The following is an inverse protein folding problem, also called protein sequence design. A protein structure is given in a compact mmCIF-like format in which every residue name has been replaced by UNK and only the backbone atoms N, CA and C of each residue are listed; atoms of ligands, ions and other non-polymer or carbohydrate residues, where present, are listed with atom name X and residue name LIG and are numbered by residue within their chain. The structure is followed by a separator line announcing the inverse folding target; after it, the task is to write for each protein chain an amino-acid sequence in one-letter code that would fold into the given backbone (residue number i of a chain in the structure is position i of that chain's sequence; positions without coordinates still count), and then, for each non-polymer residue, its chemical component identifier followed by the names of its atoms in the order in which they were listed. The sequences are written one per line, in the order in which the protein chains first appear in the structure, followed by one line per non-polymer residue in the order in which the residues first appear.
data_IF_065516687546
#
_entry.id   IF_065516687546
#
_cell.length_a   1.000
_cell.length_b   1.000
_cell.length_c   1.000
_cell.angle_alpha   90.00
_cell.angle_beta   90.00
_cell.angle_gamma   90.00
#
_symmetry.space_group_name_H-M   'P 1'
#
loop_
_entity.id
_entity.type
_entity.pdbx_description
1 polymer ?
#
# COMPACT_ATOMS: atom_id res chain seq x y z
N UNK A 1 12.54 -11.13 5.94
CA UNK A 1 13.40 -11.34 5.46
C UNK A 1 13.62 -10.39 4.09
N UNK A 2 14.84 -9.73 3.92
CA UNK A 2 15.36 -8.72 3.13
C UNK A 2 16.06 -9.15 2.07
N UNK A 3 15.38 -9.40 1.17
CA UNK A 3 16.26 -9.80 -0.23
C UNK A 3 16.86 -8.86 -0.46
N UNK A 4 18.17 -9.24 -0.61
CA UNK A 4 19.52 -8.33 -1.15
C UNK A 4 19.72 -8.81 -2.95
N UNK A 5 18.41 -8.48 -3.40
CA UNK A 5 18.69 -8.34 -4.75
C UNK A 5 18.05 -7.81 -5.98
N UNK A 6 18.38 -6.46 -6.39
CA UNK A 6 17.19 -5.91 -6.82
C UNK A 6 16.18 -6.56 -7.89
N UNK A 7 15.17 -5.78 -7.70
CA UNK A 7 13.85 -5.34 -8.58
C UNK A 7 13.50 -7.14 -9.49
N UNK A 8 13.42 -8.06 -8.75
CA UNK A 8 12.29 -9.13 -9.19
C UNK A 8 10.40 -8.34 -8.38
N UNK A 9 10.11 -7.36 -9.60
CA UNK A 9 8.65 -7.19 -9.03
C UNK A 9 7.82 -8.41 -9.32
N UNK A 10 7.61 -8.52 -7.57
CA UNK A 10 6.74 -9.91 -7.75
C UNK A 10 5.21 -9.78 -8.38
N UNK A 11 4.96 -10.41 -9.22
CA UNK A 11 3.55 -10.16 -10.37
C UNK A 11 2.51 -10.86 -9.45
N UNK A 12 1.67 -9.92 -8.51
CA UNK A 12 0.49 -10.38 -7.86
C UNK A 12 -0.77 -9.41 -8.91
N UNK A 13 -1.61 -10.53 -8.26
CA UNK A 13 -2.80 -10.41 -8.71
C UNK A 13 -3.89 -10.69 -7.64
N UNK A 14 -4.77 -9.54 -7.75
CA UNK A 14 -5.94 -9.05 -6.78
C UNK A 14 -7.29 -9.68 -7.87
N UNK A 15 -7.77 -11.10 -7.37
CA UNK A 15 -8.96 -10.91 -8.31
C UNK A 15 -9.91 -11.37 -7.52
N UNK A 16 -11.09 -10.46 -7.99
CA UNK A 16 -12.64 -10.04 -7.52
C UNK A 16 -13.50 -11.04 -8.57
N UNK A 17 -13.79 -12.04 -8.12
CA UNK A 17 -14.62 -12.89 -8.77
C UNK A 17 -15.51 -13.76 -8.10
N UNK A 18 -16.37 -14.63 -8.59
CA UNK A 18 -17.31 -15.55 -7.96
C UNK A 18 -16.45 -16.36 -7.33
N UNK A 19 -17.24 -17.39 -5.88
CA UNK A 19 -16.41 -18.80 -5.59
C UNK A 19 -17.61 -19.83 -5.00
N UNK A 20 -17.42 -20.72 -5.14
CA UNK A 20 -18.18 -21.82 -4.90
C UNK A 20 -17.33 -23.10 -4.39
N UNK A 21 -17.95 -23.74 -3.47
CA UNK A 21 -17.47 -24.65 -2.70
C UNK A 21 -17.41 -26.08 -3.36
N UNK A 22 -18.29 -26.38 -4.24
CA UNK A 22 -18.85 -27.50 -5.26
C UNK A 22 -18.66 -27.29 -6.71
N UNK A 23 -17.69 -27.82 -7.61
CA UNK A 23 -17.58 -27.37 -8.56
C UNK A 23 -16.21 -26.34 -9.22
N UNK A 24 -16.02 -25.75 -10.15
CA UNK A 24 -14.92 -24.91 -10.39
C UNK A 24 -15.25 -24.21 -11.43
N UNK A 25 -15.27 -23.05 -10.89
CA UNK A 25 -15.80 -21.38 -11.33
C UNK A 25 -15.48 -20.44 -10.87
N UNK A 26 -14.96 -19.47 -11.48
CA UNK A 26 -14.40 -17.85 -11.19
C UNK A 26 -13.01 -18.21 -10.35
N UNK A 27 -12.66 -17.48 -9.18
CA UNK A 27 -11.86 -17.45 -8.40
C UNK A 27 -10.90 -19.02 -8.15
N UNK A 28 -12.13 -20.13 -7.74
CA UNK A 28 -11.76 -21.66 -7.79
C UNK A 28 -11.11 -21.94 -8.99
N UNK A 29 -11.53 -21.17 -10.31
CA UNK A 29 -10.56 -22.24 -11.66
C UNK A 29 -9.80 -20.72 -11.83
N UNK A 30 -9.69 -20.12 -11.60
CA UNK A 30 -8.75 -18.78 -11.55
C UNK A 30 -7.03 -18.87 -11.05
N UNK A 31 -7.50 -19.48 -9.69
CA UNK A 31 -6.24 -19.40 -8.95
C UNK A 31 -5.27 -20.36 -9.04
N UNK A 32 -5.58 -21.60 -9.81
CA UNK A 32 -4.30 -22.43 -9.80
C UNK A 32 -3.77 -22.10 -11.13
N UNK A 33 -4.11 -22.14 -12.03
CA UNK A 33 -3.49 -21.92 -13.51
C UNK A 33 -2.41 -20.25 -13.12
N UNK A 34 -3.22 -19.27 -12.29
CA UNK A 34 -2.04 -17.81 -12.41
C UNK A 34 -1.37 -18.52 -10.92
N UNK A 35 -1.44 -19.18 -10.12
CA UNK A 35 -0.21 -19.72 -9.35
C UNK A 35 0.95 -20.25 -9.96
N UNK A 36 0.30 -21.45 -10.96
CA UNK A 36 1.25 -21.99 -11.90
C UNK A 36 2.09 -21.83 -12.72
N UNK A 37 1.61 -20.12 -13.17
CA UNK A 37 2.65 -19.11 -13.78
C UNK A 37 3.57 -18.28 -12.83
N UNK A 38 3.25 -18.77 -11.78
CA UNK A 38 4.30 -17.93 -10.63
C UNK A 38 3.80 -16.71 -10.12
N UNK A 39 2.55 -16.45 -10.43
CA UNK A 39 1.90 -15.37 -9.86
C UNK A 39 1.08 -15.34 -8.59
N UNK A 40 1.44 -14.53 -7.73
CA UNK A 40 0.86 -14.46 -6.66
C UNK A 40 -0.77 -14.04 -6.35
N UNK A 41 -1.72 -14.60 -5.73
CA UNK A 41 -3.08 -14.08 -6.13
C UNK A 41 -3.70 -14.28 -5.00
N UNK A 42 -4.45 -12.40 -4.66
CA UNK A 42 -5.20 -12.46 -3.34
C UNK A 42 -6.36 -12.38 -3.97
N UNK A 43 -7.25 -13.29 -3.08
CA UNK A 43 -8.65 -13.42 -3.96
C UNK A 43 -9.96 -12.60 -2.94
N UNK A 44 -10.86 -11.93 -3.70
CA UNK A 44 -12.09 -11.08 -3.14
C UNK A 44 -12.58 -12.38 -3.69
N UNK A 45 -13.79 -12.97 -3.17
CA UNK A 45 -14.89 -13.42 -3.49
C UNK A 45 -16.20 -12.41 -3.31
N UNK A 46 -16.88 -12.36 -4.51
CA UNK A 46 -18.07 -11.50 -4.75
C UNK A 46 -19.38 -12.16 -4.35
N UNK A 47 -19.00 -13.41 -4.50
CA UNK A 47 -20.18 -14.22 -3.87
C UNK A 47 -19.01 -15.68 -3.55
N UNK A 48 -20.04 -16.26 -2.19
CA UNK A 48 -19.45 -17.36 -1.68
C UNK A 48 -20.83 -18.31 -1.71
N UNK A 49 -20.28 -19.25 -2.68
CA UNK A 49 -21.87 -19.99 -2.89
C UNK A 49 -21.47 -21.54 -2.81
N UNK A 50 -22.48 -22.30 -2.35
CA UNK A 50 -22.31 -24.05 -2.14
C UNK A 50 -21.68 -24.68 -3.46
N UNK A 51 -22.57 -24.09 -4.34
CA UNK A 51 -22.49 -24.83 -5.93
C UNK A 51 -22.59 -23.59 -6.92
N UNK A 52 -22.49 -23.55 -8.41
CA UNK A 52 -22.88 -22.74 -9.30
C UNK A 52 -24.50 -22.64 -9.44
N UNK A 53 -24.85 -21.85 -10.18
CA UNK A 53 -26.20 -21.44 -10.39
C UNK A 53 -27.21 -22.63 -11.43
N UNK A 54 -26.19 -23.49 -11.92
CA UNK A 54 -27.16 -24.72 -13.01
C UNK A 54 -28.11 -25.81 -11.78
N UNK A 55 -28.00 -25.73 -10.60
CA UNK A 55 -28.13 -26.46 -9.51
C UNK A 55 -29.43 -26.45 -8.95
N UNK A 56 -30.27 -27.27 -8.43
CA UNK A 56 -31.90 -27.10 -8.12
C UNK A 56 -31.63 -26.16 -6.90
N UNK A 57 -30.71 -26.22 -5.69
CA UNK A 57 -30.28 -25.39 -4.58
C UNK A 57 -29.17 -24.66 -4.62
N UNK A 58 -28.99 -23.55 -4.40
CA UNK A 58 -28.29 -22.51 -4.28
C UNK A 58 -28.31 -22.22 -3.01
N UNK A 59 -26.86 -22.31 -2.00
CA UNK A 59 -26.99 -21.52 -0.32
C UNK A 59 -25.72 -20.60 -0.60
N UNK A 60 -25.63 -19.22 0.23
CA UNK A 60 -24.12 -19.28 0.11
C UNK A 60 -24.51 -17.25 0.26
N UNK A 61 -23.69 -15.90 0.29
CA UNK A 61 -23.28 -15.44 0.45
C UNK A 61 -22.80 -14.14 -0.68
N UNK A 62 -23.69 -13.31 -0.51
CA UNK A 62 -23.21 -12.39 -1.64
C UNK A 62 -22.20 -10.86 -0.85
N UNK A 63 -21.30 -10.64 -1.34
CA UNK A 63 -20.56 -9.96 -1.12
C UNK A 63 -20.93 -8.02 -1.40
N UNK A 64 -21.39 -7.40 -0.15
CA UNK A 64 -22.09 -6.17 -0.56
C UNK A 64 -20.88 -5.11 -0.71
N UNK A 65 -21.12 -4.19 -1.18
CA UNK A 65 -20.33 -3.32 -1.86
C UNK A 65 -19.45 -2.25 -0.77
N UNK A 66 -20.16 -2.45 0.68
CA UNK A 66 -19.80 -1.76 1.67
C UNK A 66 -18.23 -2.63 2.21
N UNK A 67 -18.89 -4.02 2.19
CA UNK A 67 -17.67 -5.23 2.70
C UNK A 67 -16.58 -4.85 1.48
N UNK A 68 -17.32 -4.80 0.66
CA UNK A 68 -15.77 -5.21 -0.61
C UNK A 68 -15.06 -3.53 0.03
N UNK A 69 -15.39 -2.68 0.59
CA UNK A 69 -14.84 -1.43 0.58
C UNK A 69 -14.16 -1.30 1.71
N UNK A 70 -14.59 -2.01 2.99
CA UNK A 70 -14.32 -2.77 3.94
C UNK A 70 -12.61 -3.59 3.85
N UNK A 71 -12.82 -4.39 3.03
CA UNK A 71 -11.94 -5.29 2.79
C UNK A 71 -11.08 -4.26 2.59
N UNK A 72 -11.11 -3.31 1.38
CA UNK A 72 -9.94 -2.61 0.36
C UNK A 72 -9.03 -1.73 1.33
N UNK A 73 -9.67 -0.72 2.32
CA UNK A 73 -9.66 0.05 3.51
C UNK A 73 -8.56 -0.76 3.87
N UNK A 74 -8.86 -2.07 4.52
CA UNK A 74 -8.05 -2.70 5.64
C UNK A 74 -7.03 -3.73 4.42
N UNK A 75 -6.88 -3.74 3.55
CA UNK A 75 -4.96 -4.00 2.15
C UNK A 75 -4.95 -2.67 2.70
N UNK A 76 -5.53 -1.50 2.49
CA UNK A 76 -4.60 -0.14 2.07
C UNK A 76 -4.12 0.15 3.58
N UNK A 77 -4.67 0.01 4.47
CA UNK A 77 -4.21 0.05 6.02
C UNK A 77 -2.78 -0.65 5.90
N UNK A 78 -2.52 -1.29 5.58
CA UNK A 78 -2.06 -2.76 5.60
C UNK A 78 -0.09 -2.43 4.44
N UNK A 79 -0.60 -1.70 3.93
CA UNK A 79 0.32 -1.02 2.89
C UNK A 79 0.61 -2.36 1.69
N UNK A 80 -0.63 -3.19 1.57
CA UNK A 80 -0.56 -4.39 0.81
C UNK A 80 -1.18 -4.08 -0.59
N UNK A 81 -0.94 -2.55 -1.59
CA UNK A 81 -1.92 -2.69 -2.27
C UNK A 81 -1.11 -2.83 -3.03
N UNK A 82 0.40 -3.57 -3.54
CA UNK A 82 1.47 -3.92 -4.08
C UNK A 82 1.19 -4.64 -5.41
N UNK A 83 -0.84 -4.35 -6.11
CA UNK A 83 -0.72 -5.28 -6.99
C UNK A 83 -0.40 -5.06 -8.14
N UNK A 84 0.07 -6.21 -9.20
CA UNK A 84 0.31 -6.00 -10.34
C UNK A 84 -1.05 -6.02 -11.59
N UNK A 85 -1.72 -6.99 -11.19
CA UNK A 85 -2.95 -7.69 -11.99
C UNK A 85 -4.08 -7.26 -10.67
N UNK A 86 -5.34 -6.58 -11.84
CA UNK A 86 -6.59 -6.68 -10.98
C UNK A 86 -7.73 -7.63 -12.13
N UNK A 87 -8.03 -8.65 -11.88
CA UNK A 87 -9.01 -9.82 -12.27
C UNK A 87 -9.57 -9.54 -12.14
N UNK A 88 -11.41 -9.00 -12.77
CA UNK A 88 -12.29 -9.23 -12.45
C UNK A 88 -13.19 -10.49 -12.87
N UNK A 89 -14.22 -10.45 -12.45
CA UNK A 89 -15.20 -11.41 -12.45
C UNK A 89 -16.98 -11.62 -12.94
N UNK A 90 -17.74 -12.23 -12.76
CA UNK A 90 -18.85 -11.82 -11.85
C UNK A 90 -19.26 -10.74 -10.99
N UNK A 91 -20.22 -9.49 -11.43
CA UNK A 91 -20.42 -8.50 -10.44
C UNK A 91 -21.76 -8.97 -10.73
N UNK A 92 -22.35 -8.86 -9.44
CA UNK A 92 -24.10 -8.75 -9.11
C UNK A 92 -24.67 -7.61 -9.21
N UNK A 93 -23.87 -6.99 -8.79
CA UNK A 93 -24.63 -5.17 -8.55
C UNK A 93 -24.17 -4.20 -8.90
N UNK A 94 -24.87 -3.36 -9.67
CA UNK A 94 -24.23 -1.67 -9.75
C UNK A 94 -23.56 -1.11 -8.74
N UNK A 95 -23.93 -1.28 -7.60
CA UNK A 95 -23.17 -0.52 -6.72
C UNK A 95 -21.87 -1.34 -6.75
N UNK A 96 -21.90 -2.69 -6.37
CA UNK A 96 -20.44 -3.34 -6.13
C UNK A 96 -19.84 -3.05 -7.40
N UNK A 97 -19.97 -2.80 -8.66
CA UNK A 97 -19.34 -2.44 -9.64
C UNK A 97 -18.67 -1.00 -9.90
N UNK A 98 -19.69 -0.30 -9.38
CA UNK A 98 -19.13 1.36 -9.22
C UNK A 98 -17.78 0.81 -8.28
N UNK A 99 -18.14 0.44 -7.07
CA UNK A 99 -17.19 0.20 -6.02
C UNK A 99 -15.98 -0.22 -6.27
N UNK A 100 -15.80 -1.16 -7.28
CA UNK A 100 -14.62 -1.86 -7.98
C UNK A 100 -14.16 -1.01 -8.46
N UNK A 101 -14.91 -0.43 -9.68
CA UNK A 101 -14.06 0.66 -10.29
C UNK A 101 -13.65 1.91 -9.67
N UNK A 102 -13.93 2.43 -8.49
CA UNK A 102 -13.18 3.35 -7.51
C UNK A 102 -11.70 2.44 -7.19
N UNK A 103 -12.04 0.95 -6.49
CA UNK A 103 -10.98 0.92 -6.13
C UNK A 103 -9.71 0.12 -7.23
N UNK A 104 -10.34 -0.14 -8.63
CA UNK A 104 -9.66 -0.15 -9.62
C UNK A 104 -8.37 1.53 -9.98
N UNK A 105 -8.97 2.28 -9.83
CA UNK A 105 -8.51 3.50 -9.92
C UNK A 105 -7.66 4.17 -8.91
N UNK A 106 -7.97 3.50 -7.57
CA UNK A 106 -6.81 4.15 -6.53
C UNK A 106 -5.67 3.13 -7.12
N UNK A 107 -6.02 2.15 -7.25
CA UNK A 107 -4.67 1.01 -7.52
C UNK A 107 -3.96 1.20 -9.09
N UNK A 108 -4.60 2.00 -10.16
CA UNK A 108 -3.88 2.19 -11.19
C UNK A 108 -3.02 3.74 -10.52
N UNK A 109 -3.63 4.65 -9.60
CA UNK A 109 -2.68 5.74 -9.14
C UNK A 109 -1.73 5.32 -8.40
N UNK A 110 -1.80 4.24 -7.71
CA UNK A 110 -0.75 3.27 -6.71
C UNK A 110 0.43 2.94 -7.72
N UNK A 111 -0.15 2.80 -8.59
CA UNK A 111 1.35 1.99 -10.04
C UNK A 111 0.93 1.92 -11.09
N UNK A 112 1.31 3.31 -11.49
CA UNK A 112 0.89 3.43 -12.76
C UNK A 112 1.92 2.59 -13.90
N UNK A 113 2.98 2.80 -13.29
CA UNK A 113 4.28 2.01 -13.99
C UNK A 113 3.96 0.58 -15.01
N UNK A 114 2.96 -0.28 -13.86
CA UNK A 114 2.21 -1.71 -14.00
C UNK A 114 1.66 -1.42 -15.12
N UNK A 115 0.76 -0.51 -15.08
CA UNK A 115 -0.61 -0.12 -15.87
C UNK A 115 0.03 -0.07 -16.99
N UNK A 116 0.97 1.03 -17.65
CA UNK A 116 1.17 1.92 -18.69
C UNK A 116 2.51 0.27 -19.52
N UNK A 117 2.93 -0.34 -18.77
CA UNK A 117 3.61 -1.67 -19.80
C UNK A 117 2.44 -2.47 -19.71
N UNK A 118 1.79 -2.57 -19.27
CA UNK A 118 0.53 -3.70 -19.55
C UNK A 118 -0.58 -2.96 -20.83
N UNK A 119 -1.04 -1.43 -21.28
CA UNK A 119 -1.23 -1.36 -22.76
C UNK A 119 -0.14 -1.66 -23.36
N UNK A 120 1.16 -1.55 -23.13
CA UNK A 120 1.64 -1.27 -24.09
C UNK A 120 2.02 -3.73 -24.05
N UNK A 121 1.91 -4.18 -23.73
CA UNK A 121 1.68 -5.52 -23.54
C UNK A 121 0.68 -6.37 -24.27
N UNK A 122 -0.98 -5.70 -23.76
CA UNK A 122 -2.13 -6.37 -24.69
C UNK A 122 -1.94 -5.59 -26.13
N UNK A 123 -1.82 -4.92 -25.95
CA UNK A 123 -1.44 -3.54 -28.08
C UNK A 123 -0.88 -5.29 -28.68
N UNK A 124 0.03 -5.41 -27.84
CA UNK A 124 0.85 -6.03 -28.39
C UNK A 124 0.95 -7.52 -28.87
N UNK A 125 0.17 -8.04 -27.67
CA UNK A 125 -0.56 -9.53 -27.44
C UNK A 125 -1.82 -9.28 -28.91
N UNK A 126 -2.60 -8.13 -29.19
CA UNK A 126 -3.49 -7.82 -29.58
C UNK A 126 -2.88 -7.77 -31.57
N UNK A 127 -2.02 -7.12 -31.50
CA UNK A 127 -1.40 -7.02 -32.73
C UNK A 127 -0.85 -8.39 -33.29
N UNK A 128 -0.54 -9.24 -32.03
CA UNK A 128 -0.54 -11.18 -32.50
C UNK A 128 -1.38 -11.13 -32.92
N UNK A 129 -2.61 -11.20 -32.46
CA UNK A 129 -3.56 -12.01 -33.08
C UNK A 129 -4.11 -11.40 -34.08
N UNK A 130 -3.91 -10.58 -34.88
CA UNK A 130 -4.87 -9.57 -35.82
C UNK A 130 -5.43 -8.67 -36.06
N UNK A 131 -5.52 -8.05 -34.71
CA UNK A 131 -6.33 -7.01 -34.66
C UNK A 131 -5.47 -6.10 -34.03
N UNK A 132 -5.04 -5.02 -35.48
CA UNK A 132 -4.07 -3.73 -34.61
C UNK A 132 -4.83 -2.50 -34.59
N UNK A 133 -4.81 -2.32 -32.74
CA UNK A 133 -4.97 -1.02 -32.13
C UNK A 133 -4.37 0.13 -32.94
N UNK A 134 -4.74 1.47 -33.36
CA UNK A 134 -3.64 2.58 -33.94
C UNK A 134 -2.64 3.37 -32.35
N UNK A 135 -1.51 3.24 -32.74
CA UNK A 135 -0.61 3.05 -31.25
C UNK A 135 -0.92 4.88 -30.95
N UNK A 136 -1.68 5.77 -31.13
CA UNK A 136 -2.17 7.01 -31.06
C UNK A 136 -3.07 6.65 -29.72
N UNK A 137 -4.18 5.87 -29.83
CA UNK A 137 -5.27 5.07 -29.11
C UNK A 137 -4.48 4.72 -28.17
N UNK A 138 -3.49 3.61 -28.39
CA UNK A 138 -2.70 3.19 -27.11
C UNK A 138 -1.87 4.15 -26.32
N UNK A 139 -1.17 5.10 -26.90
CA UNK A 139 -0.78 6.32 -26.43
C UNK A 139 -1.67 6.89 -25.49
N UNK A 140 -3.10 7.42 -25.31
CA UNK A 140 -3.91 8.14 -24.98
C UNK A 140 -4.46 6.80 -24.20
N UNK A 141 -4.72 5.86 -23.76
CA UNK A 141 -4.64 4.83 -22.67
C UNK A 141 -3.71 4.67 -21.71
N UNK A 142 -2.14 5.03 -22.07
CA UNK A 142 -1.57 5.15 -21.33
C UNK A 142 -1.52 6.13 -20.41
N UNK A 143 -2.17 7.17 -20.67
CA UNK A 143 -2.41 8.61 -20.31
C UNK A 143 -4.05 9.26 -19.44
N UNK A 144 -4.93 8.69 -20.20
CA UNK A 144 -6.40 8.64 -19.59
C UNK A 144 -6.99 8.57 -18.03
N UNK A 145 -6.08 8.08 -17.12
CA UNK A 145 -6.39 8.20 -15.71
C UNK A 145 -4.81 7.81 -14.99
N UNK A 146 -4.39 8.94 -15.29
CA UNK A 146 -2.92 9.19 -14.66
C UNK A 146 -3.22 9.91 -12.94
N UNK A 147 -3.06 9.37 -12.00
CA UNK A 147 -2.95 10.40 -10.62
C UNK A 147 -2.79 11.48 -10.93
N UNK A 148 -3.07 12.31 -10.03
CA UNK A 148 -3.04 14.23 -9.84
C UNK A 148 -1.39 14.49 -10.13
N UNK A 149 -0.49 13.50 -9.54
CA UNK A 149 0.58 13.61 -8.96
C UNK A 149 1.88 13.83 -10.15
N UNK A 150 0.99 13.40 -10.83
CA UNK A 150 1.33 13.43 -12.61
C UNK A 150 1.22 14.63 -13.56
N UNK A 151 0.20 15.55 -12.89
CA UNK A 151 0.21 16.75 -14.04
C UNK A 151 0.77 17.22 -14.88
N UNK A 152 2.25 17.37 -14.21
CA UNK A 152 3.11 17.59 -14.88
C UNK A 152 3.43 17.12 -16.55
N UNK A 153 2.78 15.69 -16.52
CA UNK A 153 3.21 14.63 -17.93
C UNK A 153 2.23 15.45 -18.71
N UNK A 154 1.11 15.81 -18.53
CA UNK A 154 0.06 16.73 -19.67
C UNK A 154 0.92 17.97 -20.37
N UNK A 155 1.93 18.48 -19.40
CA UNK A 155 2.55 19.52 -19.70
C UNK A 155 3.65 19.13 -20.45
N UNK A 156 4.67 18.14 -20.87
CA UNK A 156 5.25 17.37 -21.28
C UNK A 156 4.78 16.82 -22.67
N UNK A 157 3.32 16.41 -22.58
CA UNK A 157 2.83 15.34 -24.07
C UNK A 157 2.29 17.01 -24.36
N UNK A 158 1.83 17.99 -24.08
CA UNK A 158 1.73 19.28 -24.73
C UNK A 158 2.29 19.68 -25.85
N UNK A 159 3.96 19.43 -25.54
CA UNK A 159 5.13 20.33 -26.17
C UNK A 159 5.65 18.84 -27.75
N UNK A 160 4.38 17.79 -27.73
CA UNK A 160 4.50 17.12 -28.76
C UNK A 160 4.06 17.41 -29.66
N UNK A 161 4.74 16.43 -30.77
CA UNK A 161 4.23 17.24 -32.08
C UNK A 161 3.27 15.85 -32.20
N UNK A 162 1.98 15.80 -33.01
CA UNK A 162 1.47 14.45 -33.27
C UNK A 162 1.76 12.89 -34.02
N UNK A 163 2.93 13.07 -34.85
CA UNK A 163 3.90 12.15 -35.01
C UNK A 163 4.95 11.43 -33.68
N UNK A 164 5.19 12.54 -32.60
CA UNK A 164 5.63 12.06 -31.37
C UNK A 164 5.13 11.42 -30.29
N UNK A 165 3.83 11.44 -30.40
CA UNK A 165 2.75 10.97 -29.54
C UNK A 165 2.51 9.46 -29.77
N UNK A 166 3.71 8.89 -29.34
CA UNK A 166 4.20 7.03 -29.39
C UNK A 166 3.65 6.68 -28.14
N UNK A 167 3.72 5.73 -28.22
CA UNK A 167 3.68 4.59 -26.68
C UNK A 167 4.88 5.00 -26.04
N UNK A 168 5.75 4.19 -26.60
CA UNK A 168 7.47 4.13 -26.12
C UNK A 168 7.91 5.59 -25.09
N UNK A 169 7.36 6.87 -26.29
CA UNK A 169 7.84 8.19 -25.97
C UNK A 169 7.32 8.59 -24.87
N UNK A 170 5.40 8.00 -24.54
CA UNK A 170 4.54 8.31 -23.01
C UNK A 170 5.37 7.50 -22.20
N UNK A 171 5.58 6.50 -22.52
CA UNK A 171 6.20 5.56 -21.48
C UNK A 171 7.59 6.37 -20.67
N UNK A 172 8.61 6.77 -21.74
CA UNK A 172 9.55 7.26 -20.92
C UNK A 172 9.45 8.81 -20.46
N UNK A 173 8.16 9.32 -20.63
CA UNK A 173 7.77 10.65 -20.07
C UNK A 173 7.21 10.27 -18.37
N UNK A 174 6.81 9.03 -18.75
CA UNK A 174 5.95 8.82 -17.02
C UNK A 174 7.12 8.47 -16.21
N UNK A 175 7.79 7.29 -16.66
CA UNK A 175 9.35 7.02 -15.57
C UNK A 175 9.86 7.92 -15.48
N UNK A 176 9.90 9.25 -16.24
CA UNK A 176 11.05 10.34 -16.07
C UNK A 176 10.07 11.23 -15.21
N UNK A 177 8.84 11.51 -15.04
CA UNK A 177 7.94 11.91 -13.72
C UNK A 177 7.94 11.67 -12.41
N UNK A 178 7.61 9.81 -12.61
CA UNK A 178 7.86 9.21 -11.52
C UNK A 178 8.74 9.43 -10.91
N UNK A 179 10.53 8.98 -11.30
CA UNK A 179 11.62 9.39 -10.99
C UNK A 179 11.82 11.08 -10.18
N UNK A 180 10.76 11.80 -10.90
CA UNK A 180 11.10 13.05 -10.28
C UNK A 180 10.16 13.54 -9.03
N UNK A 181 9.02 12.21 -8.78
CA UNK A 181 8.04 12.32 -7.51
C UNK A 181 8.52 11.81 -6.26
N UNK A 182 9.77 10.69 -7.04
CA UNK A 182 10.46 9.99 -6.06
C UNK A 182 11.50 10.86 -5.36
N UNK A 183 11.80 11.42 -6.13
CA UNK A 183 12.86 12.10 -5.72
C UNK A 183 12.59 13.56 -5.03
N UNK A 184 11.07 14.15 -4.88
CA UNK A 184 11.20 15.48 -4.32
C UNK A 184 10.39 14.33 -3.20
N UNK A 185 9.67 13.30 -3.10
CA UNK A 185 8.81 12.73 -1.61
C UNK A 185 10.25 12.30 -0.88
N UNK A 186 11.35 11.99 -1.65
CA UNK A 186 12.58 11.45 -0.56
C UNK A 186 13.31 12.67 -0.44
N UNK A 187 13.58 14.24 -1.31
CA UNK A 187 13.77 15.33 -0.15
C UNK A 187 12.64 15.76 0.99
N UNK A 188 11.61 15.63 0.35
CA UNK A 188 10.78 15.97 1.77
C UNK A 188 10.48 15.42 2.97
N UNK A 189 11.11 14.43 3.02
CA UNK A 189 11.01 13.20 4.04
C UNK A 189 12.49 13.56 4.67
N UNK A 190 13.43 13.94 3.63
CA UNK A 190 14.49 14.26 4.31
C UNK A 190 14.80 15.50 5.03
N UNK A 191 14.16 16.84 4.28
CA UNK A 191 14.00 18.18 5.03
C UNK A 191 12.70 17.72 6.27
N UNK A 192 12.01 17.01 6.03
CA UNK A 192 11.07 16.41 7.61
C UNK A 192 12.12 16.14 8.12
N UNK A 193 13.34 15.17 7.88
CA UNK A 193 14.06 14.64 8.98
C UNK A 193 15.21 15.87 9.29
N UNK A 194 15.42 17.11 8.71
CA UNK A 194 16.49 18.69 8.90
C UNK A 194 15.04 19.25 9.93
N UNK A 195 14.29 19.45 9.28
CA UNK A 195 13.24 20.11 10.49
C UNK A 195 12.86 19.37 11.83
N UNK A 196 13.15 18.20 11.74
CA UNK A 196 13.14 17.67 13.45
C UNK A 196 14.20 17.88 13.96
N UNK A 197 15.08 17.53 13.12
CA UNK A 197 16.78 18.26 13.98
C UNK A 197 16.66 19.89 13.89
N UNK A 198 16.44 20.45 13.59
CA UNK A 198 16.53 22.23 13.16
C UNK A 198 15.31 22.47 14.61
N UNK A 199 14.21 22.17 14.80
CA UNK A 199 13.68 21.94 16.15
C UNK A 199 14.44 21.90 17.61
N UNK A 200 15.59 21.22 17.18
CA UNK A 200 16.15 20.70 18.53
C UNK A 200 17.60 21.35 18.51
N UNK A 201 17.06 23.15 18.17
CA UNK A 201 18.32 24.16 18.43
C UNK A 201 17.54 25.22 19.17
N UNK A 202 16.45 24.63 20.08
CA UNK A 202 16.74 25.60 21.59
C UNK A 202 15.51 25.16 22.81
N UNK A 203 15.98 24.05 22.61
CA UNK A 203 15.63 23.19 23.91
C UNK A 203 16.78 22.21 24.59
N UNK A 204 16.81 22.54 25.95
CA UNK A 204 18.37 22.21 26.59
C UNK A 204 17.73 20.52 27.21
N UNK A 205 19.31 19.82 26.74
CA UNK A 205 18.98 18.17 27.09
C UNK A 205 17.85 18.00 28.28
N UNK A 206 16.51 17.48 27.96
CA UNK A 206 16.20 16.57 28.83
C UNK A 206 16.64 15.57 28.90
N UNK A 207 17.46 15.06 29.81
CA UNK A 207 17.03 13.74 30.60
C UNK A 207 16.03 13.33 30.77
N UNK A 208 15.98 11.81 30.50
CA UNK A 208 14.68 11.20 30.66
C UNK A 208 14.83 11.22 32.38
N UNK A 209 13.87 11.50 33.15
CA UNK A 209 13.84 11.68 34.68
C UNK A 209 13.69 10.45 34.75
N UNK A 210 13.87 9.09 35.27
CA UNK A 210 13.28 8.23 35.72
C UNK A 210 12.23 8.79 36.74
N UNK A 211 11.25 7.43 36.97
CA UNK A 211 10.28 8.28 37.55
C UNK A 211 10.62 8.09 39.20
N UNK A 212 10.23 9.24 39.72
CA UNK A 212 10.70 8.89 41.33
C UNK A 212 10.06 8.21 42.19
N UNK A 213 10.27 7.12 42.12
CA UNK A 213 9.38 6.32 43.23
C UNK A 213 9.49 6.57 44.66
N UNK A 214 8.82 6.37 45.74
CA UNK A 214 8.97 6.15 46.79
C UNK A 214 9.68 5.85 47.48
N UNK A 215 10.88 6.05 48.07
CA UNK A 215 11.83 5.68 48.84
C UNK A 215 11.03 4.81 50.23
N UNK A 216 10.18 4.80 50.58
CA UNK A 216 9.59 4.39 51.96
C UNK A 216 8.45 3.12 51.25
N UNK A 217 8.15 3.27 50.12
CA UNK A 217 6.97 2.13 49.84
C UNK A 217 6.95 1.83 48.36
N UNK A 218 8.23 1.73 47.36
CA UNK A 218 8.48 1.72 45.77
C UNK A 218 7.15 2.14 45.29
N UNK A 219 6.85 2.74 45.46
CA UNK A 219 5.67 3.03 44.52
C UNK A 219 5.60 4.61 43.71
N UNK A 220 5.32 4.67 42.93
CA UNK A 220 5.19 6.06 42.00
C UNK A 220 4.27 7.16 41.91
N UNK A 221 4.42 8.26 41.94
CA UNK A 221 3.56 9.17 42.32
C UNK A 221 3.27 9.61 43.35
N UNK A 222 4.60 9.71 44.05
CA UNK A 222 4.69 10.60 45.56
C UNK A 222 5.87 10.24 45.93
N UNK A 223 6.50 11.49 46.75
CA UNK A 223 8.09 11.36 47.49
C UNK A 223 8.10 10.86 48.92
N UNK A 224 8.77 10.07 49.52
CA UNK A 224 8.91 9.87 50.50
C UNK A 224 8.27 10.68 51.94
N UNK A 225 8.32 11.65 51.84
CA UNK A 225 7.86 12.90 52.62
C UNK A 225 6.25 12.79 52.99
N UNK A 226 5.86 12.35 51.99
CA UNK A 226 4.16 12.09 52.19
C UNK A 226 3.17 10.72 51.85
N UNK A 227 4.46 9.83 51.91
CA UNK A 227 3.90 8.71 52.05
C UNK A 227 2.93 8.08 53.70
N UNK A 228 1.36 7.84 53.30
CA UNK A 228 1.02 6.82 54.36
C UNK A 228 1.37 6.26 55.13
N UNK A 229 2.54 5.22 54.36
CA UNK A 229 3.36 4.46 55.24
C UNK A 229 4.04 5.07 56.22
N UNK A 230 4.50 6.17 56.21
CA UNK A 230 5.63 6.69 56.68
C UNK A 230 5.54 6.37 58.45
N UNK A 231 4.35 5.68 59.36
CA UNK A 231 4.40 5.66 60.83
C UNK A 231 5.17 4.52 61.05
N UNK A 232 5.66 3.55 60.68
CA UNK A 232 6.51 2.65 61.47
C UNK A 232 8.21 2.74 60.53
N UNK A 233 8.79 2.73 61.79
CA UNK A 233 10.43 2.82 62.14
C UNK A 233 11.64 3.47 61.33
N UNK A 234 12.19 3.98 62.33
CA UNK A 234 13.52 4.59 62.02
C UNK A 234 14.31 3.69 61.57
N UNK A 235 15.15 4.32 60.80
CA UNK A 235 16.41 4.07 60.81
C UNK A 235 17.51 4.36 59.11
N UNK A 236 18.18 5.34 59.32
CA UNK A 236 18.90 5.67 57.77
C UNK A 236 20.07 7.01 58.17
N UNK A 237 20.84 5.99 59.05
CA UNK A 237 22.29 6.50 59.38
C UNK A 237 23.43 6.77 58.14
N UNK A 238 23.62 8.23 58.14
CA UNK A 238 24.88 8.41 57.01
C UNK A 238 25.86 7.17 56.54
N UNK A 239 26.25 7.90 54.65
CA UNK A 239 27.50 7.87 54.68
C UNK A 239 28.00 7.97 53.66
N UNK A 240 28.99 9.40 53.66
CA UNK A 240 29.61 10.51 52.80
C UNK A 240 30.57 9.58 51.54
N UNK A 241 30.70 10.14 50.20
CA UNK A 241 31.64 10.16 49.47
C UNK A 241 33.32 9.98 50.12
N UNK A 242 33.64 9.14 49.28
CA UNK A 242 35.00 9.16 49.32
C UNK A 242 35.52 8.54 47.37
N UNK A 243 35.63 9.45 46.21
CA UNK A 243 36.16 9.03 45.32
C UNK A 243 37.46 10.30 45.02
N UNK A 244 38.52 10.42 45.01
CA UNK A 244 39.41 11.24 44.28
C UNK A 244 40.09 10.55 43.50
N UNK A 245 40.67 11.10 42.13
CA UNK A 245 41.59 10.70 41.32
C UNK A 245 42.26 11.84 40.24
N UNK A 246 43.86 11.76 40.66
CA UNK A 246 44.31 13.07 39.93
C UNK A 246 44.29 12.15 38.65
N UNK A 247 44.58 12.72 37.39
CA UNK A 247 45.96 13.56 36.76
C UNK A 247 45.13 14.25 35.56
#
# INVERSE_FOLDING_TARGET
MENQNGLEKYFRVLSVQSHVVSGYVGNKSACFPLQLLGLEVDLINSVQLSNHTGYKVIKGQILKSEELHDLYEGLKANELLNYTHVLTGYVGNETFLTKLTEIIQDLKQINPDTFVARIQQTAKALKNAGKSIPEKEVAFKMIENLPPEFDNVMQQIYQLNDDEFLPDKVRTILLTEEGRILSKQAKEIDNSKVLVTEEKKNIGILKKKEPKVCLCCKKCGHPASECRLKSTKEECISWQLTVGETK
#
